data_IF_591477560243
#
_entry.id   IF_591477560243
#
_cell.length_a   1.000
_cell.length_b   1.000
_cell.length_c   1.000
_cell.angle_alpha   90.00
_cell.angle_beta   90.00
_cell.angle_gamma   90.00
#
_symmetry.space_group_name_H-M   'P 1'
#
loop_
_entity.id
_entity.type
_entity.pdbx_description
1 polymer ?
#
# COMPACT_ATOMS: atom_id res chain seq x y z
N UNK A 1 -10.77 -28.72 13.71
CA UNK A 1 -10.15 -28.00 12.53
C UNK A 1 -10.07 -28.81 11.39
N UNK A 2 -10.53 -28.96 10.32
CA UNK A 2 -9.90 -30.11 9.04
C UNK A 2 -8.75 -29.10 8.88
N UNK A 3 -7.60 -30.17 9.21
CA UNK A 3 -5.99 -30.26 8.37
C UNK A 3 -6.03 -29.80 7.06
N UNK A 4 -5.44 -28.81 6.98
CA UNK A 4 -5.31 -28.94 5.17
C UNK A 4 -4.20 -29.99 4.88
N UNK A 5 -3.77 -30.28 3.60
CA UNK A 5 -3.05 -31.07 3.18
C UNK A 5 -2.24 -30.90 2.68
N UNK A 6 -0.93 -31.64 3.01
CA UNK A 6 0.33 -31.14 2.91
C UNK A 6 0.81 -30.73 1.37
N UNK A 7 -0.22 -31.65 0.64
CA UNK A 7 0.33 -31.22 -0.77
C UNK A 7 -0.50 -29.94 -1.09
N UNK A 8 -1.32 -29.21 -0.57
CA UNK A 8 -2.11 -27.88 -1.20
C UNK A 8 -1.01 -26.91 -0.23
N UNK A 9 -0.44 -27.47 1.17
CA UNK A 9 0.33 -26.39 2.01
C UNK A 9 1.53 -26.29 1.16
N UNK A 10 2.29 -27.11 0.43
CA UNK A 10 3.48 -27.38 -0.16
C UNK A 10 2.93 -26.21 -2.04
N UNK A 11 2.07 -26.25 -2.50
CA UNK A 11 1.74 -25.92 -4.03
C UNK A 11 1.25 -24.37 -3.37
N UNK A 12 0.64 -23.78 -2.38
CA UNK A 12 0.53 -22.38 -1.52
C UNK A 12 2.09 -22.28 -1.83
N UNK A 13 3.02 -22.71 -1.05
CA UNK A 13 4.65 -22.09 -1.23
C UNK A 13 5.24 -21.86 -2.29
N UNK A 14 4.96 -23.23 -2.63
CA UNK A 14 5.45 -22.51 -3.92
C UNK A 14 5.15 -21.84 -5.24
N UNK A 15 3.80 -21.38 -5.27
CA UNK A 15 3.28 -19.96 -5.81
C UNK A 15 3.60 -18.94 -5.11
N UNK A 16 3.61 -18.83 -4.02
CA UNK A 16 3.32 -17.61 -3.12
C UNK A 16 4.96 -17.19 -2.58
N UNK A 17 5.77 -18.08 -2.32
CA UNK A 17 6.92 -17.80 -1.64
C UNK A 17 7.79 -16.44 -2.72
N UNK A 18 7.96 -16.85 -3.48
CA UNK A 18 8.69 -15.54 -4.27
C UNK A 18 8.09 -14.42 -4.33
N UNK A 19 7.25 -14.12 -4.48
CA UNK A 19 6.46 -12.89 -3.90
C UNK A 19 6.81 -12.32 -3.00
N UNK A 20 6.24 -13.37 -1.78
CA UNK A 20 6.37 -12.99 0.00
C UNK A 20 7.67 -12.44 0.02
N UNK A 21 8.88 -13.08 -0.61
CA UNK A 21 9.92 -12.59 -0.33
C UNK A 21 10.38 -11.06 -0.77
N UNK A 22 10.35 -11.13 -2.02
CA UNK A 22 10.41 -9.85 -2.67
C UNK A 22 9.66 -8.37 -2.12
N UNK A 23 8.62 -8.46 -1.36
CA UNK A 23 8.03 -7.72 -0.72
C UNK A 23 8.66 -7.02 -0.02
N UNK A 24 8.75 -5.76 -0.51
CA UNK A 24 9.47 -4.70 0.59
C UNK A 24 8.57 -4.18 1.67
N UNK A 25 7.32 -4.11 1.65
CA UNK A 25 6.82 -4.08 3.12
C UNK A 25 6.79 -4.99 4.20
N UNK A 26 7.50 -6.07 4.06
CA UNK A 26 8.02 -7.08 5.40
C UNK A 26 9.38 -6.68 5.70
N UNK A 27 9.30 -7.11 6.76
CA UNK A 27 10.94 -6.91 6.96
C UNK A 27 11.88 -8.42 7.22
N UNK A 28 12.82 -7.68 6.80
CA UNK A 28 14.08 -8.91 6.75
C UNK A 28 13.96 -9.71 7.88
N UNK A 29 13.92 -9.84 8.76
CA UNK A 29 13.76 -10.47 9.84
C UNK A 29 12.63 -11.70 10.05
N UNK A 30 11.17 -11.12 9.20
CA UNK A 30 10.19 -11.83 9.25
C UNK A 30 10.42 -12.74 8.21
N UNK A 31 11.64 -12.32 6.68
CA UNK A 31 12.24 -13.09 5.92
C UNK A 31 13.04 -13.99 6.32
N UNK A 32 13.33 -13.94 6.93
CA UNK A 32 14.98 -14.29 7.40
C UNK A 32 14.42 -15.70 8.26
N UNK A 33 13.39 -15.63 9.33
CA UNK A 33 12.72 -16.44 9.95
C UNK A 33 11.45 -17.41 9.36
N UNK A 34 11.60 -16.73 8.01
CA UNK A 34 10.74 -17.57 7.06
C UNK A 34 11.73 -18.43 6.63
N UNK A 35 12.82 -17.83 6.22
CA UNK A 35 13.82 -18.77 5.39
C UNK A 35 15.08 -19.73 6.17
N UNK A 36 14.89 -19.63 7.45
CA UNK A 36 14.99 -20.68 8.50
C UNK A 36 14.73 -21.90 8.72
N UNK A 37 13.26 -21.65 7.90
CA UNK A 37 12.55 -22.86 8.22
C UNK A 37 13.13 -23.95 7.29
N UNK A 38 13.05 -25.53 7.28
CA UNK A 38 13.34 -26.27 6.48
C UNK A 38 12.05 -27.29 5.99
N UNK A 39 12.52 -28.19 5.09
CA UNK A 39 11.13 -29.00 4.23
C UNK A 39 10.49 -29.93 5.67
N UNK A 40 10.83 -29.98 6.28
CA UNK A 40 9.76 -30.89 7.11
C UNK A 40 8.41 -30.42 7.50
N UNK A 41 7.65 -31.43 7.83
CA UNK A 41 5.90 -31.06 7.70
C UNK A 41 5.63 -29.65 8.36
N UNK A 42 5.92 -29.56 9.52
CA UNK A 42 5.70 -28.97 10.65
C UNK A 42 6.23 -27.53 9.79
N UNK A 43 7.59 -27.03 9.45
CA UNK A 43 7.82 -26.45 9.19
C UNK A 43 7.53 -25.71 7.88
N UNK A 44 7.02 -26.53 6.68
CA UNK A 44 6.18 -26.12 5.65
C UNK A 44 4.58 -25.49 6.38
N UNK A 45 4.33 -26.10 7.52
CA UNK A 45 2.84 -25.61 7.94
C UNK A 45 3.26 -24.38 8.41
N UNK A 46 4.40 -23.53 9.15
CA UNK A 46 4.78 -22.47 9.24
C UNK A 46 4.71 -21.64 8.15
N UNK A 47 5.25 -21.88 6.93
CA UNK A 47 5.85 -21.18 5.84
C UNK A 47 4.36 -21.02 5.61
N UNK A 48 3.30 -21.64 5.51
CA UNK A 48 2.21 -21.33 5.20
C UNK A 48 1.33 -20.69 5.61
N UNK A 49 1.47 -20.70 7.14
CA UNK A 49 0.79 -19.52 7.99
C UNK A 49 1.66 -17.80 7.43
N UNK A 50 2.91 -17.91 7.17
CA UNK A 50 3.37 -16.88 7.36
C UNK A 50 2.48 -16.06 5.80
N UNK A 51 2.62 -17.21 4.78
CA UNK A 51 1.74 -16.44 3.61
C UNK A 51 0.44 -16.38 3.84
N UNK A 52 -0.25 -17.36 4.37
CA UNK A 52 -1.63 -16.67 4.73
C UNK A 52 -1.54 -15.17 5.41
N UNK A 53 -1.13 -15.27 6.50
CA UNK A 53 -0.90 -13.92 6.82
C UNK A 53 -0.50 -12.88 5.90
N UNK A 54 0.66 -12.85 5.35
CA UNK A 54 0.62 -11.76 4.37
C UNK A 54 -0.26 -11.64 3.46
N UNK A 55 -0.87 -12.40 2.84
CA UNK A 55 -2.01 -12.43 1.63
C UNK A 55 -3.19 -11.70 2.45
N UNK A 56 -3.58 -12.29 3.57
CA UNK A 56 -4.31 -11.66 4.37
C UNK A 56 -4.56 -9.94 4.61
N UNK A 57 -3.33 -9.74 5.04
CA UNK A 57 -2.88 -8.18 5.24
C UNK A 57 -2.65 -7.34 3.94
N UNK A 58 -2.30 -8.21 3.13
CA UNK A 58 -2.10 -7.49 1.31
C UNK A 58 -3.37 -7.17 1.10
N UNK A 59 -4.19 -8.14 1.09
CA UNK A 59 -6.21 -7.98 0.66
C UNK A 59 -6.54 -7.13 1.69
N UNK A 60 -5.90 -6.88 2.89
CA UNK A 60 -6.92 -6.19 3.58
C UNK A 60 -6.53 -4.29 3.30
N UNK A 61 -5.19 -3.96 2.84
CA UNK A 61 -4.76 -3.11 2.72
C UNK A 61 -5.14 -2.33 1.07
N UNK A 62 -5.38 -3.32 0.05
CA UNK A 62 -5.86 -3.38 -0.84
C UNK A 62 -7.53 -3.05 -0.97
N UNK A 63 -8.32 -3.19 0.26
CA UNK A 63 -9.68 -2.96 0.35
C UNK A 63 -9.95 -1.92 0.97
N UNK A 64 -8.68 -1.27 1.54
CA UNK A 64 -8.99 -0.11 2.40
C UNK A 64 -8.28 1.08 1.44
N UNK A 65 -7.45 0.48 0.25
CA UNK A 65 -7.84 1.87 -0.47
C UNK A 65 -8.10 2.18 -1.77
N UNK A 66 -9.31 0.75 -1.76
CA UNK A 66 -10.65 1.11 -2.67
C UNK A 66 -11.73 1.21 -1.97
N UNK A 67 -11.76 1.45 -0.73
CA UNK A 67 -12.74 2.52 -0.28
C UNK A 67 -12.52 4.10 -0.55
N UNK A 68 -12.66 4.78 -1.81
CA UNK A 68 -12.74 5.36 -2.17
C UNK A 68 -13.71 6.01 -1.63
N UNK A 69 -13.33 7.50 -1.11
CA UNK A 69 -14.86 8.23 0.02
C UNK A 69 -15.82 8.35 -1.01
N UNK A 70 -16.74 8.00 -0.72
CA UNK A 70 -18.10 8.06 -1.18
C UNK A 70 -18.77 9.32 -1.45
N UNK A 71 -18.46 10.23 -2.60
CA UNK A 71 -19.22 11.60 -2.73
C UNK A 71 -20.58 11.73 -2.64
N UNK A 72 -21.20 10.65 -2.23
CA UNK A 72 -22.62 10.76 -1.38
C UNK A 72 -22.74 10.79 -0.43
N UNK A 73 -21.60 10.32 0.50
CA UNK A 73 -21.61 10.07 2.17
C UNK A 73 -20.91 10.97 2.11
N UNK A 74 -20.11 11.88 1.82
CA UNK A 74 -19.62 13.07 1.68
C UNK A 74 -20.72 14.06 1.84
N UNK A 75 -21.02 13.87 0.75
CA UNK A 75 -22.66 15.05 0.58
C UNK A 75 -23.80 14.62 1.52
N UNK A 76 -23.98 13.87 2.17
CA UNK A 76 -25.32 13.46 2.72
C UNK A 76 -24.91 14.17 4.60
N UNK A 77 -23.30 13.79 4.62
CA UNK A 77 -22.71 14.40 5.94
C UNK A 77 -22.97 16.28 5.67
N UNK A 78 -22.44 17.06 4.15
CA UNK A 78 -22.57 18.12 4.46
C UNK A 78 -23.73 18.87 4.28
N UNK A 79 -24.93 18.27 4.13
CA UNK A 79 -26.18 18.20 4.25
C UNK A 79 -26.93 18.24 5.35
N UNK A 80 -26.84 17.15 6.56
CA UNK A 80 -26.67 17.28 7.87
C UNK A 80 -26.25 18.39 8.52
N UNK A 81 -24.94 18.56 8.32
CA UNK A 81 -24.47 19.26 9.05
C UNK A 81 -24.96 21.45 8.73
N UNK A 82 -25.34 21.09 7.04
CA UNK A 82 -25.82 22.24 7.08
C UNK A 82 -27.30 22.51 7.75
N UNK A 83 -27.99 21.02 8.22
CA UNK A 83 -29.35 21.09 8.88
C UNK A 83 -29.39 21.48 10.48
N UNK A 84 -28.26 21.15 10.78
CA UNK A 84 -27.45 21.31 12.20
C UNK A 84 -26.96 22.31 12.81
N UNK A 85 -26.51 23.09 11.73
CA UNK A 85 -25.93 24.32 12.07
C UNK A 85 -26.98 26.06 11.85
N UNK A 86 -26.94 26.05 13.32
CA UNK A 86 -27.82 27.15 13.19
C UNK A 86 -26.97 28.78 12.05
N UNK A 87 -27.31 28.81 10.97
CA UNK A 87 -26.75 29.48 10.44
C UNK A 87 -26.45 31.28 10.75
N UNK A 88 -27.06 31.58 12.32
CA UNK A 88 -27.42 32.56 12.60
C UNK A 88 -26.26 32.65 13.40
N UNK A 89 -25.54 31.46 14.10
CA UNK A 89 -24.77 31.54 15.08
C UNK A 89 -22.86 31.70 14.43
N UNK A 90 -22.71 33.02 14.42
CA UNK A 90 -21.44 33.21 13.87
C UNK A 90 -20.23 32.35 14.06
N UNK A 91 -19.92 32.14 15.25
CA UNK A 91 -19.03 31.23 16.31
C UNK A 91 -18.76 29.94 15.50
N UNK A 92 -19.78 29.44 15.73
CA UNK A 92 -19.99 28.16 15.02
C UNK A 92 -19.69 27.87 13.23
N UNK A 93 -20.41 29.32 12.69
CA UNK A 93 -19.74 29.30 11.18
C UNK A 93 -18.11 29.60 10.95
N UNK A 94 -17.72 30.42 11.59
CA UNK A 94 -15.71 30.77 11.63
C UNK A 94 -15.32 29.41 12.30
N UNK A 95 -15.45 28.47 13.25
CA UNK A 95 -14.85 27.68 13.36
C UNK A 95 -15.12 26.40 12.29
N UNK A 96 -16.22 26.22 11.26
CA UNK A 96 -16.21 25.63 10.46
C UNK A 96 -15.28 25.64 9.24
N UNK A 97 -15.56 27.16 8.71
CA UNK A 97 -14.51 27.51 7.99
C UNK A 97 -13.05 27.75 8.14
N UNK A 98 -12.40 27.62 9.12
CA UNK A 98 -11.10 27.37 9.87
C UNK A 98 -11.02 26.02 9.57
N UNK A 99 -11.65 25.19 9.91
CA UNK A 99 -11.59 23.35 9.63
C UNK A 99 -11.63 23.00 8.08
N UNK A 100 -12.42 23.85 7.28
CA UNK A 100 -11.94 23.65 6.30
C UNK A 100 -11.00 24.08 5.67
N UNK A 101 -10.39 25.49 5.84
CA UNK A 101 -9.22 25.69 5.46
C UNK A 101 -7.95 25.09 6.07
N UNK A 102 -7.77 24.47 7.26
CA UNK A 102 -7.25 23.49 7.92
C UNK A 102 -7.06 22.39 6.65
N UNK A 103 -8.17 21.50 6.27
CA UNK A 103 -8.64 20.37 5.43
C UNK A 103 -7.90 20.56 4.17
N UNK A 104 -8.13 22.03 3.58
CA UNK A 104 -7.69 22.89 2.65
C UNK A 104 -6.46 22.33 1.85
N UNK A 105 -5.65 23.05 3.34
CA UNK A 105 -3.74 23.09 3.19
C UNK A 105 -3.39 21.32 3.34
N UNK A 106 -4.06 21.16 4.19
CA UNK A 106 -3.50 18.94 4.45
C UNK A 106 -4.14 18.21 2.86
N UNK A 107 -4.74 18.44 2.26
CA UNK A 107 -5.17 18.58 0.86
C UNK A 107 -3.94 18.68 -0.08
N UNK A 108 -3.96 19.92 0.07
CA UNK A 108 -2.80 20.66 -1.21
C UNK A 108 -1.44 19.97 -0.60
N UNK A 109 -1.05 19.94 0.63
CA UNK A 109 -0.10 19.52 0.77
C UNK A 109 0.46 17.78 0.33
N UNK A 110 -0.65 17.03 0.65
CA UNK A 110 -0.63 15.89 0.24
C UNK A 110 -0.32 15.77 -1.12
N UNK A 111 -1.07 16.26 -1.74
CA UNK A 111 -0.85 16.39 -3.39
C UNK A 111 0.00 16.52 -3.67
N UNK A 112 0.95 17.68 -3.46
CA UNK A 112 2.03 18.08 -3.60
C UNK A 112 3.63 16.94 -3.46
N UNK A 113 2.96 16.30 -2.12
CA UNK A 113 3.90 15.23 -1.63
C UNK A 113 3.76 14.00 -2.86
N UNK A 114 2.95 13.44 -3.00
CA UNK A 114 2.49 12.86 -4.30
C UNK A 114 3.03 12.80 -5.51
N UNK A 115 3.06 14.24 -5.99
CA UNK A 115 3.84 14.66 -7.30
C UNK A 115 5.03 14.36 -7.32
N UNK A 116 5.70 15.24 -6.03
CA UNK A 116 6.90 15.33 -5.80
C UNK A 116 7.68 13.60 -5.67
N UNK A 117 6.96 12.42 -5.24
CA UNK A 117 7.27 11.15 -5.68
C UNK A 117 7.35 10.87 -6.62
N UNK A 118 6.55 11.16 -7.34
CA UNK A 118 6.63 10.81 -9.14
C UNK A 118 7.38 11.36 -9.93
N UNK A 119 8.11 12.25 -9.66
CA UNK A 119 8.78 13.02 -10.30
C UNK A 119 9.84 12.71 -9.69
N UNK A 120 10.56 12.21 -8.71
CA UNK A 120 11.55 11.22 -8.36
C UNK A 120 11.72 10.12 -8.44
N UNK A 121 10.34 9.46 -8.98
CA UNK A 121 10.61 7.87 -9.36
C UNK A 121 10.82 7.93 -10.95
N UNK A 122 10.17 9.34 -11.90
CA UNK A 122 10.97 9.33 -12.89
C UNK A 122 12.06 9.81 -13.19
N UNK A 123 12.69 10.41 -12.28
CA UNK A 123 13.90 11.04 -12.18
C UNK A 123 15.05 9.67 -12.35
N UNK A 124 14.55 8.87 -11.65
CA UNK A 124 15.36 7.25 -11.33
C UNK A 124 15.49 6.82 -12.38
N UNK A 125 13.80 6.53 -12.98
CA UNK A 125 13.66 5.75 -14.52
C UNK A 125 14.99 6.43 -15.29
N UNK A 126 15.24 8.06 -15.73
CA UNK A 126 15.59 8.35 -16.65
C UNK A 126 16.72 8.11 -16.36
N UNK A 127 17.78 8.51 -15.51
CA UNK A 127 19.08 7.90 -14.94
C UNK A 127 19.60 6.72 -15.19
N UNK A 128 18.24 5.61 -14.93
CA UNK A 128 18.38 3.99 -15.45
C UNK A 128 18.33 3.76 -17.01
N UNK A 129 17.58 4.88 -17.60
CA UNK A 129 17.72 4.93 -19.27
C UNK A 129 18.80 5.09 -19.30
N UNK A 130 19.44 6.32 -18.85
CA UNK A 130 20.92 6.91 -19.98
C UNK A 130 22.08 6.13 -19.49
N UNK A 131 21.87 4.92 -18.48
CA UNK A 131 23.02 4.56 -18.30
C UNK A 131 23.07 3.27 -19.10
N UNK A 132 21.36 2.69 -19.16
CA UNK A 132 21.17 1.74 -20.36
C UNK A 132 22.02 1.86 -22.08
N UNK A 133 21.56 3.31 -21.81
CA UNK A 133 21.92 3.78 -23.66
C UNK A 133 23.28 3.95 -23.38
N UNK A 134 24.10 4.57 -22.38
CA UNK A 134 25.09 4.51 -22.61
C UNK A 134 25.97 3.00 -22.80
N UNK A 135 25.80 2.08 -22.30
CA UNK A 135 26.30 0.80 -21.40
C UNK A 135 26.36 0.25 -23.50
N UNK A 136 25.06 0.48 -24.22
CA UNK A 136 25.03 -0.14 -25.27
C UNK A 136 25.91 0.63 -26.29
N UNK A 137 25.64 1.66 -26.25
CA UNK A 137 26.59 2.86 -27.22
C UNK A 137 28.46 2.18 -27.19
N UNK A 138 28.77 2.04 -25.71
CA UNK A 138 29.75 1.23 -25.63
C UNK A 138 30.05 -0.06 -26.04
N UNK A 139 29.21 -1.00 -26.16
CA UNK A 139 28.91 -2.39 -27.32
C UNK A 139 29.14 -2.02 -28.69
N UNK A 140 28.87 -1.20 -28.99
CA UNK A 140 29.13 -0.80 -30.27
C UNK A 140 30.11 -0.22 -30.95
N UNK A 141 31.66 0.12 -30.62
CA UNK A 141 32.50 0.26 -30.72
C UNK A 141 33.45 -0.54 -30.71
N UNK A 142 33.00 -2.00 -30.17
CA UNK A 142 34.07 -3.02 -30.96
C UNK A 142 33.35 -4.13 -31.39
#
# INVERSE_FOLDING_TARGET
MPQVKIESVKRKIEKEESSFLNDSTISEEVKDNYKSLDDSETSLRKKYVYLSQWNAKKNKMNSDIDKGIDVTEIRTIFKELKTAIDSSDKKTTELIYKELEILKAYIDTTEQRKLERYKNELLKQKELIEKRLAELEGTTNL
#
